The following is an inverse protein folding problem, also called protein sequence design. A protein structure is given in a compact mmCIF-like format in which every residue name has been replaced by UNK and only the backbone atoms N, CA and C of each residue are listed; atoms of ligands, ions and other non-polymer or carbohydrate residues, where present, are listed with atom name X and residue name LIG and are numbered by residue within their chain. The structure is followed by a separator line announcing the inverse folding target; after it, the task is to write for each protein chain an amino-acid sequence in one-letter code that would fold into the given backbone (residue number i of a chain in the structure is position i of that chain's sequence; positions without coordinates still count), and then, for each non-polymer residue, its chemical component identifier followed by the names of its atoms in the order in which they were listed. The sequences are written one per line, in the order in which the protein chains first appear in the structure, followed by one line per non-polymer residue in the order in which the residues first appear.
data_IF_541123572472
#
_entry.id   IF_541123572472
#
_cell.length_a   1.000
_cell.length_b   1.000
_cell.length_c   1.000
_cell.angle_alpha   90.00
_cell.angle_beta   90.00
_cell.angle_gamma   90.00
#
_symmetry.space_group_name_H-M   'P 1'
#
loop_
_entity.id
_entity.type
_entity.pdbx_description
1 polymer ?
#
# COMPACT_ATOMS: atom_id res chain seq x y z
N UNK A 1 -12.17 -4.33 -3.01
CA UNK A 1 -11.66 -3.28 -3.63
C UNK A 1 -10.59 -2.28 -2.91
N UNK A 2 -10.90 -2.12 -1.44
CA UNK A 2 -9.97 -1.08 -0.26
C UNK A 2 -8.35 -1.64 -0.63
N UNK A 3 -8.48 -3.34 -0.49
CA UNK A 3 -6.45 -3.64 -0.11
C UNK A 3 -6.00 -3.55 -1.75
N UNK A 4 -6.62 -3.05 -3.04
CA UNK A 4 -6.19 -3.03 -3.87
C UNK A 4 -5.68 -1.45 -4.05
N UNK A 5 -6.57 -0.61 -4.06
CA UNK A 5 -6.54 0.52 -4.04
C UNK A 5 -5.22 1.35 -3.07
N UNK A 6 -5.72 0.43 -1.81
CA UNK A 6 -3.91 1.34 -0.86
C UNK A 6 -2.75 0.46 -1.61
N UNK A 7 -2.76 -1.04 -1.88
CA UNK A 7 -1.08 -1.00 -2.26
C UNK A 7 -1.02 -0.38 -3.91
N UNK A 8 -2.12 0.32 -4.17
CA UNK A 8 -2.07 0.84 -5.52
C UNK A 8 -1.37 2.33 -5.37
N UNK A 9 -1.97 2.87 -4.32
CA UNK A 9 -1.58 4.86 -3.70
C UNK A 9 0.10 4.16 -2.99
N UNK A 10 0.48 2.91 -2.51
CA UNK A 10 1.54 2.89 -2.10
C UNK A 10 2.66 2.72 -2.93
N UNK A 11 2.79 1.98 -3.83
CA UNK A 11 3.67 1.97 -5.01
C UNK A 11 3.77 3.48 -5.62
N UNK A 12 2.46 3.76 -5.73
CA UNK A 12 2.64 5.27 -6.73
C UNK A 12 3.52 6.23 -5.60
N UNK A 13 3.16 6.48 -4.76
CA UNK A 13 4.20 7.19 -3.85
C UNK A 13 5.29 6.79 -3.84
N UNK A 14 5.82 5.75 -3.66
CA UNK A 14 6.77 5.35 -3.65
C UNK A 14 8.20 5.70 -4.64
N UNK A 15 7.10 5.08 -5.90
CA UNK A 15 7.60 5.21 -7.58
C UNK A 15 7.89 7.10 -7.58
N UNK A 16 6.88 7.29 -7.48
CA UNK A 16 6.85 9.19 -7.21
C UNK A 16 8.10 9.85 -6.34
N UNK A 17 8.49 9.38 -5.06
CA UNK A 17 9.39 9.84 -4.34
C UNK A 17 10.83 9.12 -4.88
N UNK A 18 10.98 8.12 -5.61
CA UNK A 18 12.10 7.55 -5.94
C UNK A 18 12.40 8.00 -8.04
N UNK A 19 11.51 9.08 -8.22
CA UNK A 19 11.67 9.46 -9.74
C UNK A 19 11.52 8.06 -10.73
N UNK A 20 10.82 7.02 -10.28
CA UNK A 20 10.12 5.83 -10.93
C UNK A 20 9.05 5.52 -11.65
N UNK A 21 8.88 5.62 -12.60
CA UNK A 21 7.78 5.96 -13.42
C UNK A 21 6.66 3.87 -13.11
N UNK A 22 5.40 3.96 -12.90
CA UNK A 22 4.53 2.72 -12.95
C UNK A 22 4.31 2.42 -14.11
N UNK A 23 3.81 1.19 -14.74
CA UNK A 23 3.53 1.00 -15.74
C UNK A 23 2.72 -0.11 -15.32
N UNK A 24 1.12 -0.01 -15.53
CA UNK A 24 0.28 -0.99 -15.53
C UNK A 24 -0.01 -1.76 -16.59
N UNK A 25 0.06 -3.11 -16.70
CA UNK A 25 0.18 -4.02 -17.87
C UNK A 25 -1.17 -3.99 -18.29
N UNK A 26 -1.63 -4.25 -19.78
CA UNK A 26 -3.33 -4.65 -20.06
C UNK A 26 -3.68 -5.96 -19.29
N UNK A 27 -4.83 -5.42 -18.98
CA UNK A 27 -5.62 -7.03 -17.96
C UNK A 27 -5.37 -8.42 -18.75
N UNK A 28 -4.44 -8.96 -18.64
CA UNK A 28 -3.90 -9.97 -19.08
C UNK A 28 -5.01 -11.64 -18.43
N UNK A 29 -5.08 -11.27 -17.28
CA UNK A 29 -5.77 -12.44 -16.00
C UNK A 29 -7.40 -12.25 -16.73
N UNK A 30 -7.77 -13.38 -17.46
CA UNK A 30 -9.15 -13.77 -17.46
C UNK A 30 -9.89 -14.40 -16.32
N UNK A 31 -10.46 -14.07 -15.36
CA UNK A 31 -11.47 -14.51 -14.50
C UNK A 31 -12.94 -14.96 -14.85
N UNK A 32 -12.95 -16.43 -14.72
CA UNK A 32 -14.37 -16.90 -15.38
C UNK A 32 -15.54 -17.04 -14.24
N UNK A 33 -15.01 -16.61 -13.16
CA UNK A 33 -15.90 -16.73 -11.91
C UNK A 33 -15.66 -15.91 -10.88
N UNK A 34 -15.92 -14.88 -11.50
CA UNK A 34 -16.88 -13.61 -10.63
C UNK A 34 -17.69 -14.06 -9.61
N UNK A 35 -17.02 -13.73 -8.28
CA UNK A 35 -18.62 -13.52 -7.12
C UNK A 35 -19.59 -12.72 -7.72
N UNK A 36 -20.74 -13.23 -6.50
CA UNK A 36 -22.09 -12.27 -7.01
C UNK A 36 -21.27 -10.65 -6.41
N UNK A 37 -21.60 -9.83 -7.30
CA UNK A 37 -21.04 -8.44 -6.93
C UNK A 37 -21.84 -7.42 -6.17
N UNK A 38 -23.63 -8.31 -6.13
CA UNK A 38 -23.99 -7.30 -4.74
C UNK A 38 -23.23 -8.31 -3.58
N UNK A 39 -22.99 -9.23 -3.20
CA UNK A 39 -22.48 -10.16 -2.14
C UNK A 39 -21.11 -9.11 -1.80
N UNK A 40 -20.42 -8.72 -2.99
CA UNK A 40 -19.16 -8.31 -2.76
C UNK A 40 -19.25 -7.44 -2.27
N UNK A 41 -20.03 -5.98 -2.84
CA UNK A 41 -20.31 -4.57 -2.62
C UNK A 41 -21.04 -4.59 -0.85
N UNK A 42 -21.43 -5.76 -0.68
CA UNK A 42 -22.13 -5.23 0.80
C UNK A 42 -21.14 -5.80 1.80
N UNK A 43 -20.24 -7.00 1.28
CA UNK A 43 -18.77 -6.62 2.11
C UNK A 43 -17.51 -5.66 1.96
N UNK A 44 -17.37 -5.01 1.10
CA UNK A 44 -16.82 -4.04 1.15
C UNK A 44 -17.09 -2.64 0.80
N UNK A 45 -18.48 -2.06 1.42
CA UNK A 45 -18.67 -1.41 1.00
C UNK A 45 -18.12 0.24 2.07
N UNK A 46 -18.52 -0.32 3.03
CA UNK A 46 -16.96 0.58 4.35
C UNK A 46 -15.93 0.67 3.47
N UNK A 47 -15.25 0.06 2.85
CA UNK A 47 -14.38 0.63 1.66
C UNK A 47 -14.56 1.70 0.30
N UNK A 48 -15.62 2.37 0.38
CA UNK A 48 -16.03 3.41 -0.57
C UNK A 48 -15.52 4.88 0.40
N UNK A 49 -16.55 4.57 1.67
CA UNK A 49 -16.03 5.67 2.75
C UNK A 49 -14.90 5.71 2.96
N UNK A 50 -14.31 4.77 3.37
CA UNK A 50 -12.67 5.13 3.54
C UNK A 50 -11.50 5.44 2.65
N UNK A 51 -12.41 5.52 1.12
CA UNK A 51 -11.27 6.25 0.26
C UNK A 51 -11.55 8.04 0.26
N UNK A 52 -12.65 8.64 0.97
CA UNK A 52 -12.91 9.51 1.24
C UNK A 52 -11.52 10.43 2.27
N UNK A 53 -10.79 9.45 2.60
CA UNK A 53 -9.99 9.76 3.57
C UNK A 53 -8.53 9.49 3.49
N UNK A 54 -8.87 8.38 2.65
CA UNK A 54 -7.33 7.58 1.93
C UNK A 54 -6.96 8.12 0.52
N UNK A 55 -7.66 8.75 0.34
CA UNK A 55 -7.44 9.28 -1.24
C UNK A 55 -6.46 10.97 -1.25
N UNK A 56 -6.99 11.63 -0.76
CA UNK A 56 -6.33 13.10 0.20
C UNK A 56 -5.41 12.43 1.19
N UNK A 57 -5.24 11.50 1.82
CA UNK A 57 -4.10 10.95 2.74
C UNK A 57 -2.75 11.15 1.80
N UNK A 58 -3.09 9.87 0.85
CA UNK A 58 -1.84 9.13 -0.22
C UNK A 58 -1.40 10.49 -1.09
N UNK A 59 -2.44 11.25 -1.60
CA UNK A 59 -1.99 12.28 -2.73
C UNK A 59 -1.33 13.60 -1.68
N UNK A 60 -1.35 13.34 -0.27
CA UNK A 60 -0.80 14.23 0.44
C UNK A 60 0.67 13.70 1.03
N UNK A 61 1.06 13.00 0.90
CA UNK A 61 2.31 12.25 1.49
C UNK A 61 3.44 12.77 0.92
N UNK A 62 4.36 12.95 1.57
CA UNK A 62 5.35 13.50 1.38
C UNK A 62 6.72 12.65 1.98
N UNK A 63 7.29 11.97 1.46
CA UNK A 63 8.82 11.32 2.20
C UNK A 63 9.62 11.85 2.45
N UNK A 64 10.31 11.78 3.25
CA UNK A 64 11.83 12.17 3.92
C UNK A 64 13.00 11.78 2.55
N UNK A 65 13.63 13.02 2.20
CA UNK A 65 14.63 12.78 1.13
C UNK A 65 15.64 11.39 1.56
N UNK A 66 15.84 11.22 2.86
CA UNK A 66 16.77 10.39 3.18
C UNK A 66 15.99 9.06 2.51
N UNK A 67 15.21 9.06 2.38
CA UNK A 67 14.53 7.56 2.28
C UNK A 67 14.96 7.04 0.91
N UNK A 68 16.00 6.75 0.64
CA UNK A 68 16.75 6.47 -1.00
C UNK A 68 16.25 4.82 -1.40
N UNK A 69 15.92 3.86 -0.54
CA UNK A 69 15.17 2.55 -0.82
C UNK A 69 13.78 2.30 -0.79
N UNK A 70 13.03 1.96 -1.48
CA UNK A 70 11.86 1.31 -1.52
C UNK A 70 11.46 0.89 -0.09
N UNK A 71 12.17 0.17 0.59
CA UNK A 71 11.92 -0.73 1.78
C UNK A 71 12.00 0.30 2.98
N UNK A 72 13.31 1.37 3.18
CA UNK A 72 12.86 2.45 4.33
C UNK A 72 11.76 3.63 3.51
N UNK A 73 11.18 4.00 2.16
CA UNK A 73 10.18 4.79 1.97
C UNK A 73 8.75 3.53 2.34
N UNK A 74 8.60 2.64 2.30
CA UNK A 74 7.31 1.38 2.65
C UNK A 74 7.59 1.62 4.48
N UNK A 75 8.59 1.73 5.35
CA UNK A 75 8.71 1.75 6.60
C UNK A 75 8.47 2.81 7.09
N UNK A 76 8.56 4.01 6.52
CA UNK A 76 8.03 5.43 6.54
C UNK A 76 6.78 5.75 6.48
N UNK A 77 6.07 5.12 5.57
CA UNK A 77 4.47 5.45 4.59
C UNK A 77 4.05 4.33 5.87
N UNK A 78 4.19 3.44 6.10
CA UNK A 78 3.64 2.04 7.11
C UNK A 78 3.35 3.34 8.67
N UNK A 79 4.53 3.96 9.08
CA UNK A 79 4.72 4.68 10.38
C UNK A 79 3.14 5.95 9.81
N UNK A 80 3.04 6.14 8.88
CA UNK A 80 2.29 7.35 8.69
C UNK A 80 0.74 6.94 8.43
N UNK A 81 0.95 5.86 7.56
CA UNK A 81 -0.58 5.28 7.61
C UNK A 81 -0.96 4.66 9.08
N UNK A 82 -0.05 4.20 10.27
CA UNK A 82 -0.49 4.17 11.63
C UNK A 82 -0.69 5.27 11.90
N UNK A 83 -0.23 6.22 12.03
CA UNK A 83 -0.75 7.85 12.51
C UNK A 83 -1.73 8.49 12.44
N UNK A 84 -2.29 8.49 10.97
CA UNK A 84 -3.26 9.04 10.06
C UNK A 84 -4.37 8.61 9.85
N UNK A 85 -3.73 7.03 9.57
CA UNK A 85 -5.39 5.99 9.22
C UNK A 85 -5.71 5.85 10.51
N UNK A 86 -5.48 5.10 11.54
CA UNK A 86 -5.81 4.50 12.96
C UNK A 86 -6.68 4.58 13.17
N UNK A 87 -7.20 6.24 12.84
CA UNK A 87 -9.02 6.64 13.41
C UNK A 87 -9.48 6.20 13.12
N UNK A 88 -9.59 5.63 11.56
CA UNK A 88 -10.84 5.48 10.97
C UNK A 88 -11.13 4.22 11.09
N UNK A 89 -10.73 3.04 11.34
CA UNK A 89 -10.63 1.70 11.84
C UNK A 89 -9.40 1.17 12.24
N UNK A 90 -9.83 -0.42 13.26
CA UNK A 90 -8.47 -0.78 14.04
C UNK A 90 -8.00 -1.39 12.43
N UNK A 91 -8.47 -2.13 11.26
CA UNK A 91 -7.76 -2.27 10.11
C UNK A 91 -6.62 -1.82 9.55
N UNK A 92 -6.48 -0.39 9.58
CA UNK A 92 -5.42 0.46 9.47
C UNK A 92 -4.18 0.47 10.13
N UNK A 93 -4.42 -0.12 11.88
CA UNK A 93 -3.63 -0.56 12.58
C UNK A 93 -2.57 -1.55 12.33
N UNK A 94 -3.51 -2.78 12.03
CA UNK A 94 -2.98 -3.92 11.45
C UNK A 94 -2.61 -4.02 9.74
N UNK A 95 -3.34 -3.18 9.23
CA UNK A 95 -2.21 -2.73 7.52
C UNK A 95 -0.93 -2.46 7.84
N UNK A 96 -0.44 -0.99 8.76
CA UNK A 96 0.61 -0.81 9.36
C UNK A 96 1.61 -1.80 9.21
N UNK A 97 1.13 -2.46 10.64
CA UNK A 97 1.76 -3.73 11.59
C UNK A 97 2.12 -4.75 9.95
N UNK A 98 1.31 -5.32 9.21
CA UNK A 98 1.93 -6.11 8.45
C UNK A 98 2.35 -5.76 7.15
N UNK A 99 2.73 -4.44 6.80
CA UNK A 99 4.20 -3.32 6.17
C UNK A 99 4.68 -3.34 6.60
N UNK A 100 4.92 -3.74 7.85
CA UNK A 100 6.54 -3.68 8.25
C UNK A 100 7.07 -5.07 8.25
N UNK A 101 5.87 -6.28 8.91
CA UNK A 101 6.50 -7.18 8.64
C UNK A 101 6.99 -7.91 7.37
N UNK A 102 6.10 -6.93 6.31
CA UNK A 102 6.62 -7.86 4.85
C UNK A 102 7.54 -7.19 4.67
N UNK A 103 8.20 -5.84 4.87
CA UNK A 103 9.41 -5.67 4.48
C UNK A 103 10.74 -6.21 5.90
N UNK A 104 10.33 -7.07 6.95
CA UNK A 104 11.67 -7.45 7.64
C UNK A 104 11.42 -9.03 6.91
N UNK A 105 10.40 -9.64 6.79
CA UNK A 105 10.38 -10.77 6.07
C UNK A 105 11.33 -10.76 4.29
N UNK A 106 11.06 -9.86 3.91
CA UNK A 106 11.64 -9.66 2.63
C UNK A 106 13.07 -8.72 3.03
N UNK A 107 13.69 -8.84 3.71
CA UNK A 107 15.34 -8.49 3.90
C UNK A 107 15.55 -9.70 4.59
N UNK A 108 14.96 -10.33 5.30
CA UNK A 108 15.18 -12.24 5.90
C UNK A 108 15.67 -13.01 4.69
N UNK A 109 14.41 -12.99 3.48
CA UNK A 109 15.05 -13.64 2.67
C UNK A 109 15.51 -13.24 1.20
N UNK A 110 15.98 -11.93 1.58
CA UNK A 110 17.00 -10.96 0.72
C UNK A 110 18.15 -10.52 1.16
N UNK A 111 18.69 -10.81 1.79
CA UNK A 111 20.14 -10.67 2.84
C UNK A 111 21.26 -9.54 1.82
N UNK A 112 21.65 -8.51 2.08
CA UNK A 112 22.52 -7.36 1.20
C UNK A 112 23.63 -8.32 0.71
N UNK A 113 23.71 -8.23 -0.38
CA UNK A 113 25.18 -8.83 -0.98
C UNK A 113 26.14 -8.13 -0.44
N UNK A 114 27.67 -9.06 0.21
CA UNK A 114 28.48 -8.53 0.60
C UNK A 114 29.15 -7.94 -0.33
N UNK A 115 29.85 -6.47 0.15
CA UNK A 115 30.47 -5.57 -0.44
C UNK A 115 31.26 -6.04 -1.50
N UNK A 116 31.84 -5.75 -2.63
CA UNK A 116 32.95 -6.53 -3.25
C UNK A 116 33.89 -5.66 -3.24
#
# INVERSE_FOLDING_TARGET
MTCICIGLFDVQVVCDHLGLGVKTGLPYIWHSKASDPFVNLKKEFNGLFWQEELIPFFQSVVLPKECTTAQQCYLELAKLVKENLAGIDPYFIRLADAMVTWIEAWDEFNPPKPAA
#
